data_IF_151109311123
#
_entry.id   IF_151109311123
#
_cell.length_a   1.000
_cell.length_b   1.000
_cell.length_c   1.000
_cell.angle_alpha   90.00
_cell.angle_beta   90.00
_cell.angle_gamma   90.00
#
_symmetry.space_group_name_H-M   'P 1'
#
loop_
_entity.id
_entity.type
_entity.pdbx_description
1 polymer ?
#
# COMPACT_ATOMS: atom_id res chain seq x y z
N UNK A 1 26.91 -5.43 14.86
CA UNK A 1 26.55 -7.05 14.08
C UNK A 1 24.80 -7.33 13.36
N UNK A 2 23.99 -6.36 13.90
CA UNK A 2 22.69 -6.52 13.50
C UNK A 2 22.23 -6.43 11.74
N UNK A 3 23.01 -5.16 11.71
CA UNK A 3 22.97 -4.48 10.20
C UNK A 3 22.87 -5.68 8.82
N UNK A 4 24.08 -6.41 9.16
CA UNK A 4 24.44 -8.06 9.11
C UNK A 4 23.46 -9.00 8.53
N UNK A 5 22.57 -9.21 9.63
CA UNK A 5 21.88 -10.25 9.72
C UNK A 5 20.61 -9.77 9.26
N UNK A 6 19.84 -8.86 9.34
CA UNK A 6 19.18 -7.56 8.37
C UNK A 6 19.22 -7.69 6.66
N UNK A 7 20.59 -7.71 6.39
CA UNK A 7 20.71 -7.67 4.89
C UNK A 7 20.43 -9.21 4.57
N UNK A 8 20.78 -10.08 5.31
CA UNK A 8 19.98 -11.44 4.86
C UNK A 8 18.98 -11.86 4.39
N UNK A 9 18.19 -11.08 5.36
CA UNK A 9 16.58 -11.24 5.44
C UNK A 9 15.97 -10.62 4.04
N UNK A 10 14.96 -11.86 3.76
CA UNK A 10 14.35 -11.56 2.13
C UNK A 10 12.48 -10.99 3.08
N UNK A 11 12.59 -9.99 3.47
CA UNK A 11 11.12 -9.78 3.94
C UNK A 11 10.58 -8.69 3.20
N UNK A 12 9.08 -8.35 3.11
CA UNK A 12 8.97 -7.10 2.33
C UNK A 12 9.34 -5.74 3.31
N UNK A 13 9.45 -5.62 3.99
CA UNK A 13 10.23 -4.51 4.82
C UNK A 13 11.67 -4.39 4.47
N UNK A 14 12.53 -5.21 4.40
CA UNK A 14 13.76 -5.11 4.06
C UNK A 14 13.99 -4.31 2.59
N UNK A 15 12.72 -4.69 1.77
CA UNK A 15 12.90 -3.61 0.10
C UNK A 15 12.65 -2.41 0.64
N UNK A 16 12.18 -1.95 1.53
CA UNK A 16 12.24 -0.63 1.61
C UNK A 16 12.77 0.32 2.70
N UNK A 17 13.06 -0.40 3.83
CA UNK A 17 14.39 -0.39 4.60
C UNK A 17 15.30 -1.32 4.18
N UNK A 18 16.58 -0.48 4.21
CA UNK A 18 17.29 -1.62 3.88
C UNK A 18 18.91 -1.32 5.48
N UNK A 19 18.41 -0.28 6.17
CA UNK A 19 19.26 -0.15 7.64
C UNK A 19 18.66 -0.16 8.65
N UNK A 20 19.20 -0.86 9.65
CA UNK A 20 18.51 -1.32 10.79
C UNK A 20 18.41 0.01 11.68
N UNK A 21 19.22 1.28 11.45
CA UNK A 21 19.18 3.20 11.81
C UNK A 21 17.34 2.70 11.69
N UNK A 22 17.54 3.77 13.04
CA UNK A 22 15.86 4.53 13.49
C UNK A 22 15.70 5.28 12.40
N UNK A 23 14.40 5.87 11.67
CA UNK A 23 14.05 7.12 10.67
C UNK A 23 13.70 7.80 11.68
N UNK A 24 14.15 9.25 11.51
CA UNK A 24 13.78 9.75 12.12
C UNK A 24 12.35 10.66 11.90
N UNK A 25 11.61 10.95 12.28
CA UNK A 25 10.14 11.16 12.39
C UNK A 25 10.38 12.70 11.85
N UNK A 26 8.89 12.99 10.67
CA UNK A 26 8.94 13.39 9.80
C UNK A 26 7.74 14.56 10.52
N UNK A 27 8.22 15.76 11.19
CA UNK A 27 7.57 16.98 11.40
C UNK A 27 6.13 17.05 11.24
N UNK A 28 6.01 17.37 9.72
CA UNK A 28 5.36 17.81 8.89
C UNK A 28 3.58 16.56 8.79
N UNK A 29 4.03 15.60 9.42
CA UNK A 29 3.03 14.52 9.32
C UNK A 29 2.21 14.03 10.44
N UNK A 30 0.68 14.15 10.24
CA UNK A 30 0.40 13.68 12.11
C UNK A 30 0.78 12.34 12.53
N UNK A 31 0.86 12.10 13.82
CA UNK A 31 1.26 10.81 14.65
C UNK A 31 0.15 9.85 13.98
N UNK A 32 -1.02 10.16 13.47
CA UNK A 32 -1.74 9.22 13.15
C UNK A 32 -1.42 8.79 11.53
N UNK A 33 -1.20 9.76 10.68
CA UNK A 33 -0.97 9.24 9.04
C UNK A 33 0.74 8.34 9.32
N UNK A 34 1.38 8.94 10.66
CA UNK A 34 2.77 8.38 10.70
C UNK A 34 2.12 6.61 11.23
N UNK A 35 1.27 6.11 11.73
CA UNK A 35 0.69 4.97 12.42
C UNK A 35 0.62 4.20 11.03
N UNK A 36 -0.62 5.15 9.97
CA UNK A 36 -0.68 4.32 8.46
C UNK A 36 0.39 3.98 7.71
N UNK A 37 1.22 5.01 7.62
CA UNK A 37 2.53 4.39 6.94
C UNK A 37 3.38 3.32 7.41
N UNK A 38 3.27 3.22 8.53
CA UNK A 38 4.20 2.05 9.20
C UNK A 38 3.65 0.97 8.95
N UNK A 39 2.26 1.23 9.06
CA UNK A 39 1.30 -0.52 8.59
C UNK A 39 1.73 -0.71 6.91
N UNK A 40 1.33 0.47 6.42
CA UNK A 40 1.68 0.26 4.75
C UNK A 40 3.03 -0.45 4.35
N UNK A 41 4.42 0.03 5.24
CA UNK A 41 5.95 -0.21 4.84
C UNK A 41 5.60 -2.07 5.30
N UNK A 42 4.95 -2.76 6.07
CA UNK A 42 4.97 -3.93 6.46
C UNK A 42 4.42 -4.55 5.96
N UNK A 43 3.03 -3.93 4.82
CA UNK A 43 1.96 -4.74 3.97
C UNK A 43 0.68 -4.62 4.82
N UNK A 44 0.30 -4.11 5.67
CA UNK A 44 -0.51 -3.56 6.59
C UNK A 44 -1.51 -2.44 5.80
N UNK A 45 -2.53 -2.36 4.80
CA UNK A 45 -3.72 -1.76 4.84
C UNK A 45 -4.88 -2.27 4.60
N UNK A 46 -6.22 -1.71 4.46
CA UNK A 46 -7.15 -2.31 4.93
C UNK A 46 -7.37 -3.56 3.17
N UNK A 47 -7.06 -2.93 1.81
CA UNK A 47 -6.98 -3.75 1.05
C UNK A 47 -6.22 -4.64 0.82
N UNK A 48 -5.49 -5.42 1.64
CA UNK A 48 -4.37 -6.03 1.61
C UNK A 48 -4.36 -7.10 2.68
N UNK A 49 -5.18 -6.63 3.97
CA UNK A 49 -5.51 -7.34 5.18
C UNK A 49 -6.12 -7.69 5.72
N UNK A 50 -7.82 -6.85 5.50
CA UNK A 50 -8.83 -7.13 6.00
C UNK A 50 -9.41 -8.89 5.93
N UNK A 51 -9.28 -9.44 4.99
CA UNK A 51 -9.48 -10.79 4.55
C UNK A 51 -9.30 -11.75 5.26
N UNK A 52 -7.72 -11.53 6.01
CA UNK A 52 -7.26 -12.32 7.17
C UNK A 52 -7.96 -12.60 8.40
N UNK A 53 -8.92 -10.73 8.78
CA UNK A 53 -9.50 -10.69 9.83
C UNK A 53 -10.88 -11.56 9.43
N UNK A 54 -11.68 -11.80 8.03
CA UNK A 54 -12.68 -12.23 7.81
C UNK A 54 -12.68 -13.92 7.71
N UNK A 55 -11.41 -13.81 7.45
CA UNK A 55 -11.03 -15.83 7.28
C UNK A 55 -11.75 -15.89 5.75
N UNK A 56 -11.37 -14.74 4.55
CA UNK A 56 -11.94 -14.75 3.44
C UNK A 56 -10.72 -14.90 2.71
N UNK A 57 -10.84 -14.86 1.28
CA UNK A 57 -9.74 -15.12 0.15
C UNK A 57 -9.25 -14.26 -0.07
N UNK A 58 -7.74 -14.39 -0.43
CA UNK A 58 -7.15 -12.96 -0.73
C UNK A 58 -7.45 -12.17 -1.90
N UNK A 59 -7.86 -10.66 -1.83
CA UNK A 59 -8.28 -9.99 -2.92
C UNK A 59 -7.55 -9.96 -3.75
N UNK A 60 -8.32 -10.04 -4.97
CA UNK A 60 -7.47 -10.01 -6.49
C UNK A 60 -7.76 -9.01 -7.05
N UNK A 61 -7.00 -8.55 -7.37
CA UNK A 61 -7.16 -6.86 -8.92
C UNK A 61 -7.47 -7.46 -9.77
N UNK A 62 -8.82 -6.69 -10.02
CA UNK A 62 -9.83 -7.09 -11.50
C UNK A 62 -9.14 -6.82 -12.55
N UNK A 63 -7.85 -5.76 -12.65
CA UNK A 63 -7.18 -5.68 -13.84
C UNK A 63 -5.79 -6.67 -14.26
N UNK A 64 -5.17 -7.00 -13.37
CA UNK A 64 -4.36 -8.08 -13.44
C UNK A 64 -4.61 -9.76 -12.94
N UNK A 65 -5.94 -9.76 -12.59
CA UNK A 65 -5.60 -11.34 -12.15
C UNK A 65 -5.21 -11.85 -11.04
N UNK A 66 -4.04 -10.83 -10.15
CA UNK A 66 -3.14 -11.36 -9.23
C UNK A 66 -3.75 -10.88 -8.04
N UNK A 67 -3.21 -11.48 -7.12
CA UNK A 67 -3.50 -10.72 -5.26
C UNK A 67 -2.52 -9.62 -5.72
N UNK A 68 -3.23 -8.50 -4.71
CA UNK A 68 -3.19 -7.30 -4.31
C UNK A 68 -2.89 -7.31 -3.48
N UNK A 69 -0.88 -6.92 -3.14
CA UNK A 69 -0.55 -6.34 -2.22
C UNK A 69 0.39 -5.07 -2.12
N UNK A 70 1.06 -4.67 -1.22
CA UNK A 70 1.07 -3.10 -1.63
C UNK A 70 2.85 -3.22 -2.39
N UNK A 71 3.49 -3.86 -2.80
CA UNK A 71 4.35 -3.83 -3.92
C UNK A 71 3.42 -3.84 -5.15
N UNK A 72 2.38 -4.65 -5.36
CA UNK A 72 1.50 -4.86 -6.53
C UNK A 72 0.77 -3.36 -6.81
N UNK A 73 0.08 -2.32 -5.67
CA UNK A 73 0.11 -1.34 -5.83
C UNK A 73 0.70 -0.25 -6.42
N UNK A 74 2.16 -0.10 -5.80
CA UNK A 74 3.09 0.85 -6.08
C UNK A 74 3.89 0.49 -7.43
N UNK A 75 4.04 -0.49 -7.90
CA UNK A 75 4.94 -0.76 -8.67
C UNK A 75 4.08 -1.48 -9.70
N UNK A 76 3.10 -2.20 -9.84
CA UNK A 76 3.02 -3.50 -10.88
C UNK A 76 1.49 -3.54 -11.57
N UNK A 77 0.86 -2.61 -10.83
CA UNK A 77 -0.52 -2.46 -10.90
C UNK A 77 -0.86 -1.43 -12.44
N UNK A 78 -1.60 -1.52 -13.41
CA UNK A 78 -1.39 -0.07 -13.98
C UNK A 78 -3.24 0.51 -13.86
N UNK A 79 -4.17 -0.20 -12.86
CA UNK A 79 -5.38 0.69 -12.37
C UNK A 79 -4.68 2.09 -11.03
N UNK A 80 -3.72 1.77 -11.08
CA UNK A 80 -3.36 2.75 -10.16
C UNK A 80 -1.78 3.54 -10.93
N UNK A 81 -1.81 3.89 -12.00
CA UNK A 81 -0.64 4.28 -12.61
C UNK A 81 -0.90 5.81 -12.70
N UNK A 82 -1.83 6.22 -13.25
CA UNK A 82 -2.73 7.43 -12.98
C UNK A 82 -2.43 8.11 -11.84
N UNK A 83 -2.88 7.60 -10.81
CA UNK A 83 -2.88 8.22 -9.22
C UNK A 83 -1.47 7.90 -9.07
N UNK A 84 -0.37 7.16 -9.34
CA UNK A 84 0.98 7.63 -9.33
C UNK A 84 1.37 8.81 -9.33
N UNK A 85 1.21 8.45 -11.00
CA UNK A 85 1.51 10.35 -11.87
C UNK A 85 1.37 10.65 -11.26
N UNK A 86 -0.52 11.79 -11.12
CA UNK A 86 -0.63 12.55 -10.39
C UNK A 86 -0.48 12.95 -9.17
N UNK A 87 0.41 12.00 -8.39
CA UNK A 87 1.18 12.29 -6.92
C UNK A 87 2.58 11.99 -6.97
N UNK A 88 3.23 11.37 -8.08
CA UNK A 88 4.60 11.82 -8.10
C UNK A 88 5.31 10.42 -7.50
N UNK A 89 4.07 9.17 -7.52
CA UNK A 89 4.69 8.50 -6.47
C UNK A 89 5.72 7.47 -7.43
N UNK A 90 7.10 7.10 -6.96
CA UNK A 90 7.75 6.23 -7.57
C UNK A 90 7.47 5.01 -7.71
N UNK A 91 7.66 4.29 -8.89
CA UNK A 91 7.26 2.90 -9.01
C UNK A 91 8.91 2.28 -8.20
N UNK A 92 9.06 2.28 -7.56
CA UNK A 92 10.01 1.44 -6.65
C UNK A 92 9.23 2.37 -5.05
N UNK A 93 9.17 0.64 -4.14
CA UNK A 93 8.07 0.35 -3.34
C UNK A 93 9.33 1.37 -2.39
N UNK A 94 10.52 0.69 -2.34
CA UNK A 94 11.55 1.27 -1.29
C UNK A 94 11.82 2.67 -1.41
N UNK A 95 11.33 3.55 -2.76
CA UNK A 95 11.42 4.78 -2.40
C UNK A 95 10.45 5.92 -1.99
N UNK A 96 9.09 5.35 -2.36
CA UNK A 96 8.05 5.67 -1.88
C UNK A 96 7.93 5.52 -0.51
N UNK A 97 7.74 4.00 0.11
CA UNK A 97 7.79 4.30 1.50
C UNK A 97 9.04 4.55 1.92
N UNK A 98 10.06 4.61 1.85
CA UNK A 98 11.12 5.31 2.32
C UNK A 98 11.31 6.47 3.25
N UNK A 99 12.08 6.64 3.81
CA UNK A 99 12.46 7.71 4.76
C UNK A 99 12.55 8.89 4.46
N UNK A 100 11.46 9.32 3.23
CA UNK A 100 11.98 10.99 2.54
C UNK A 100 10.73 12.09 2.96
N UNK A 101 10.67 12.78 3.79
CA UNK A 101 9.49 14.16 4.11
C UNK A 101 8.63 14.16 3.12
N UNK A 102 9.01 14.23 2.04
CA UNK A 102 8.04 14.94 0.83
C UNK A 102 7.62 13.40 0.45
N UNK A 103 8.10 12.29 -0.11
CA UNK A 103 7.89 11.23 -0.14
C UNK A 103 6.69 10.32 0.85
N UNK A 104 6.85 10.44 2.10
CA UNK A 104 5.87 9.96 2.85
C UNK A 104 4.87 10.76 2.80
N UNK A 105 4.93 12.33 2.68
CA UNK A 105 3.41 12.95 2.56
C UNK A 105 2.92 12.22 1.45
N UNK A 106 3.78 12.24 0.07
CA UNK A 106 2.54 12.01 -1.24
C UNK A 106 2.04 10.96 -1.07
N UNK A 107 3.25 9.87 -0.46
CA UNK A 107 2.39 8.71 0.03
C UNK A 107 0.88 8.11 0.58
N UNK A 108 1.47 9.08 1.60
CA UNK A 108 -0.24 9.64 2.33
C UNK A 108 -0.84 9.88 1.76
N UNK A 109 -0.86 10.73 1.10
CA UNK A 109 -2.14 11.51 0.28
C UNK A 109 -2.57 10.08 -0.93
N UNK A 110 -2.03 9.44 -1.57
CA UNK A 110 -2.24 8.19 -2.39
C UNK A 110 -2.83 7.24 -1.76
N UNK A 111 -2.03 7.14 -0.07
CA UNK A 111 -3.20 5.62 0.70
C UNK A 111 -4.50 6.09 1.12
N UNK A 112 -4.45 7.30 1.26
CA UNK A 112 -5.87 8.06 1.37
C UNK A 112 -6.39 8.21 0.49
N UNK A 113 -6.27 8.12 -0.88
CA UNK A 113 -6.90 8.02 -2.08
C UNK A 113 -7.48 6.45 -2.50
N UNK A 114 -6.41 5.22 -2.27
CA UNK A 114 -6.74 4.02 -2.38
C UNK A 114 -8.03 4.10 -1.44
N UNK A 115 -8.50 4.21 0.11
CA UNK A 115 -9.55 4.59 0.94
C UNK A 115 -11.04 4.66 0.13
N UNK A 116 -11.04 5.76 -0.91
CA UNK A 116 -12.28 6.07 -1.33
C UNK A 116 -12.38 5.02 -2.51
N UNK A 117 -11.26 4.45 -3.31
CA UNK A 117 -11.68 3.76 -4.28
C UNK A 117 -12.02 2.28 -4.17
N UNK A 118 -12.32 2.00 -3.06
CA UNK A 118 -12.43 0.33 -2.51
C UNK A 118 -14.38 0.50 -2.60
N UNK A 119 -14.66 1.64 -2.07
CA UNK A 119 -16.34 1.70 -1.74
C UNK A 119 -16.55 2.15 -3.44
N UNK A 120 -15.91 2.55 -4.46
CA UNK A 120 -16.49 2.13 -5.78
C UNK A 120 -16.37 0.99 -6.49
N UNK A 121 -15.09 0.01 -5.87
CA UNK A 121 -15.62 -1.25 -6.43
C UNK A 121 -16.42 -2.24 -6.05
N UNK A 122 -16.70 -1.83 -4.83
CA UNK A 122 -17.77 -2.99 -3.74
C UNK A 122 -18.84 -2.36 -4.50
N UNK A 123 -19.51 -1.26 -4.66
CA UNK A 123 -21.09 -0.08 -5.00
C UNK A 123 -21.06 -1.50 -6.08
N UNK A 124 -20.06 -1.20 -7.32
CA UNK A 124 -20.39 -1.99 -8.40
C UNK A 124 -20.34 -3.75 -8.49
N UNK A 125 -20.04 -4.31 -7.35
CA UNK A 125 -20.53 -5.63 -7.26
C UNK A 125 -21.54 -5.66 -6.32
N UNK A 126 -22.24 -4.91 -6.15
CA UNK A 126 -23.82 -4.37 -5.57
C UNK A 126 -24.78 -4.67 -6.70
N UNK A 127 -24.68 -3.30 -7.56
CA UNK A 127 -25.34 -3.07 -8.92
C UNK A 127 -25.25 -4.33 -9.83
N UNK A 128 -24.35 -4.73 -9.90
CA UNK A 128 -24.49 -6.28 -10.86
C UNK A 128 -25.38 -7.31 -10.69
N UNK A 129 -25.10 -7.80 -8.87
CA UNK A 129 -26.11 -8.61 -8.49
C UNK A 129 -27.58 -8.37 -8.28
N UNK A 130 -27.80 -7.15 -8.29
CA UNK A 130 -29.39 -6.70 -8.47
C UNK A 130 -29.83 -6.60 -9.64
N UNK A 131 -29.47 -6.22 -10.88
CA UNK A 131 -29.71 -6.42 -11.85
C UNK A 131 -29.41 -8.04 -12.97
N UNK A 132 -29.43 -9.00 -12.07
CA UNK A 132 -29.06 -10.22 -12.73
C UNK A 132 -29.98 -11.01 -11.89
N UNK A 133 -31.11 -10.49 -10.91
CA UNK A 133 -32.21 -11.12 -10.38
C UNK A 133 -33.03 -10.57 -10.54
N UNK A 134 -33.56 -9.42 -11.48
CA UNK A 134 -34.56 -9.21 -11.64
C UNK A 134 -35.58 -9.16 -13.14
#
# INVERSE_FOLDING_TARGET
MWQKVWNTQNNKLNQIKQTVKRWRRNPNISTSDEKKLNRARIGHTRLTHEYLMNKGDPPLCQSCGTTITIKHIFEECRMYEKQREDLNISHQIGTSLGPNPDNEIDTIKFLKQLKYLIYFSQHLQCTKYQITNS
#
